data_IF_063836397776
#
_entry.id   IF_063836397776
#
_cell.length_a   1.000
_cell.length_b   1.000
_cell.length_c   1.000
_cell.angle_alpha   90.00
_cell.angle_beta   90.00
_cell.angle_gamma   90.00
#
_symmetry.space_group_name_H-M   'P 1'
#
loop_
_entity.id
_entity.type
_entity.pdbx_description
1 polymer ?
#
# COMPACT_ATOMS: atom_id res chain seq x y z
N UNK A 1 10.13 8.63 -17.82
CA UNK A 1 9.24 6.89 -17.50
C UNK A 1 7.95 6.79 -17.67
N UNK A 2 7.30 6.12 -18.61
CA UNK A 2 6.34 5.82 -18.99
C UNK A 2 5.51 5.39 -18.31
N UNK A 3 4.32 5.78 -17.84
CA UNK A 3 3.57 5.01 -16.56
C UNK A 3 2.21 4.48 -17.10
N UNK A 4 1.75 3.19 -16.61
CA UNK A 4 0.85 2.38 -17.32
C UNK A 4 0.16 2.68 -16.14
N UNK A 5 -0.99 3.34 -16.77
CA UNK A 5 -2.42 3.58 -15.21
C UNK A 5 -3.19 2.63 -15.68
N UNK A 6 -3.48 1.94 -14.91
CA UNK A 6 -4.40 0.96 -15.58
C UNK A 6 -5.93 1.23 -14.45
N UNK A 7 -6.78 1.42 -15.65
CA UNK A 7 -8.24 1.51 -14.73
C UNK A 7 -8.86 0.45 -15.19
N UNK A 8 -9.23 -0.57 -13.90
CA UNK A 8 -9.98 -1.77 -13.78
C UNK A 8 -11.50 -1.17 -13.44
N UNK A 9 -12.23 -1.65 -14.39
CA UNK A 9 -13.54 -1.52 -14.23
C UNK A 9 -14.33 -2.55 -13.60
N UNK A 10 -14.03 -2.60 -11.84
CA UNK A 10 -14.31 -3.23 -11.18
C UNK A 10 -15.48 -3.74 -10.27
N UNK A 11 -16.28 -4.55 -10.56
CA UNK A 11 -17.42 -5.16 -9.70
C UNK A 11 -17.99 -4.81 -8.40
N UNK A 12 -18.91 -4.67 -8.14
CA UNK A 12 -18.62 -4.27 -6.25
C UNK A 12 -17.96 -4.97 -5.16
N UNK A 13 -17.84 -6.10 -5.56
CA UNK A 13 -17.26 -7.77 -5.03
C UNK A 13 -16.13 -8.12 -6.09
N UNK A 14 -14.95 -7.61 -5.58
CA UNK A 14 -13.87 -8.71 -6.65
C UNK A 14 -12.57 -8.97 -6.14
N UNK A 15 -12.39 -9.94 -6.27
CA UNK A 15 -11.00 -10.94 -5.75
C UNK A 15 -10.22 -10.92 -6.90
N UNK A 16 -8.93 -9.98 -6.53
CA UNK A 16 -7.63 -9.52 -7.49
C UNK A 16 -6.52 -10.89 -6.89
N UNK A 17 -6.50 -12.16 -7.07
CA UNK A 17 -5.12 -12.72 -7.36
C UNK A 17 -4.07 -12.21 -7.94
N UNK A 18 -3.31 -11.93 -7.48
CA UNK A 18 -1.43 -11.38 -8.21
C UNK A 18 -0.67 -12.70 -7.99
N UNK A 19 -0.89 -14.00 -7.37
CA UNK A 19 -0.14 -15.16 -7.35
C UNK A 19 0.74 -15.50 -8.46
N UNK A 20 -0.11 -15.03 -9.55
CA UNK A 20 0.77 -15.10 -11.30
C UNK A 20 1.64 -14.10 -12.04
N UNK A 21 0.86 -12.71 -11.02
CA UNK A 21 1.41 -11.36 -11.61
C UNK A 21 2.56 -11.08 -12.19
N UNK A 22 3.13 -11.12 -13.33
CA UNK A 22 4.46 -11.00 -13.98
C UNK A 22 4.84 -9.21 -13.75
N UNK A 23 5.63 -8.80 -12.40
CA UNK A 23 5.70 -7.72 -11.99
C UNK A 23 6.22 -6.90 -13.41
N UNK A 24 6.21 -5.69 -13.20
CA UNK A 24 6.77 -4.83 -14.40
C UNK A 24 8.34 -4.94 -13.99
N UNK A 25 9.45 -4.98 -15.25
CA UNK A 25 10.73 -4.20 -15.28
C UNK A 25 10.59 -3.76 -14.19
N UNK A 26 12.73 -3.73 -13.97
CA UNK A 26 12.79 -2.63 -12.94
C UNK A 26 12.72 -0.92 -13.52
N UNK A 27 12.24 0.21 -12.87
CA UNK A 27 12.09 1.35 -13.04
C UNK A 27 10.77 0.79 -14.06
N UNK A 28 9.64 0.59 -14.31
CA UNK A 28 8.56 0.61 -14.00
C UNK A 28 7.77 0.10 -13.20
N UNK A 29 6.18 0.53 -13.15
CA UNK A 29 5.67 0.51 -11.80
C UNK A 29 4.14 0.62 -12.20
N UNK A 30 3.13 -0.14 -12.13
CA UNK A 30 1.64 -0.44 -12.44
C UNK A 30 1.47 0.03 -11.22
N UNK A 31 0.33 1.40 -11.42
CA UNK A 31 -0.72 1.68 -10.57
C UNK A 31 -2.22 1.37 -10.65
N UNK A 32 -2.61 1.06 -9.88
CA UNK A 32 -4.21 0.44 -9.66
C UNK A 32 -4.98 1.10 -9.23
N UNK A 33 -5.71 2.13 -10.05
CA UNK A 33 -6.87 3.15 -9.26
C UNK A 33 -7.95 2.10 -8.97
N UNK A 34 -8.14 1.82 -7.72
CA UNK A 34 -9.33 1.62 -6.79
C UNK A 34 -10.64 2.31 -7.23
N UNK A 35 -10.63 3.68 -7.07
CA UNK A 35 -11.54 4.88 -6.40
C UNK A 35 -12.08 4.44 -5.64
N UNK A 36 -13.71 4.41 -5.48
CA UNK A 36 -14.12 4.59 -4.07
C UNK A 36 -15.77 3.79 -3.93
N UNK A 37 -16.16 3.43 -2.75
CA UNK A 37 -17.18 2.37 -2.38
C UNK A 37 -16.78 1.19 -3.24
N UNK A 38 -15.83 0.77 -3.34
CA UNK A 38 -15.20 -0.82 -3.44
C UNK A 38 -15.52 -1.63 -2.50
N UNK A 39 -15.42 -2.99 -2.52
CA UNK A 39 -15.25 -4.46 -1.81
C UNK A 39 -14.23 -5.13 -2.60
N UNK A 40 -13.09 -5.24 -1.96
CA UNK A 40 -12.07 -5.83 -2.61
C UNK A 40 -11.28 -6.93 -2.03
N UNK A 41 -10.75 -7.96 -1.84
CA UNK A 41 -10.24 -9.13 -1.71
C UNK A 41 -8.49 -8.80 -2.69
N UNK A 42 -7.11 -8.66 -2.45
CA UNK A 42 -6.37 -8.32 -2.62
C UNK A 42 -5.05 -9.80 -2.12
N UNK A 43 -5.01 -10.77 -2.82
CA UNK A 43 -4.30 -11.85 -2.63
C UNK A 43 -2.98 -12.04 -3.78
N UNK A 44 -1.63 -12.60 -2.88
CA UNK A 44 -0.98 -13.10 -3.63
C UNK A 44 -0.35 -14.73 -3.23
N UNK A 45 -0.83 -15.34 -2.44
CA UNK A 45 -0.74 -16.80 -1.96
C UNK A 45 0.54 -16.90 -1.44
N UNK A 46 1.08 -15.43 -0.71
CA UNK A 46 2.52 -15.57 -0.14
C UNK A 46 3.38 -15.50 -1.27
N UNK A 47 3.33 -15.26 -2.59
CA UNK A 47 4.12 -15.02 -3.89
C UNK A 47 4.40 -13.51 -3.70
N UNK A 48 6.04 -13.10 -3.97
CA UNK A 48 6.60 -11.97 -4.01
C UNK A 48 6.20 -11.13 -5.36
N UNK A 49 5.62 -9.97 -4.94
CA UNK A 49 5.04 -9.03 -6.55
C UNK A 49 5.83 -7.62 -5.87
N UNK A 50 6.17 -7.52 -6.59
CA UNK A 50 7.30 -5.84 -7.13
C UNK A 50 6.48 -4.50 -7.78
N UNK A 51 6.88 -3.77 -7.76
CA UNK A 51 6.71 -2.44 -8.17
C UNK A 51 5.51 -2.33 -8.42
N UNK A 52 4.74 -2.51 -7.59
CA UNK A 52 2.86 -2.83 -7.62
C UNK A 52 2.31 -1.53 -6.44
N UNK A 53 1.31 -0.44 -7.36
CA UNK A 53 0.37 -0.02 -6.41
C UNK A 53 -0.57 -0.02 -6.31
N UNK A 54 -1.62 0.07 -5.06
CA UNK A 54 -3.00 0.00 -5.44
C UNK A 54 -3.60 1.30 -4.81
N UNK A 55 -3.94 2.33 -5.12
CA UNK A 55 -4.63 3.80 -4.66
C UNK A 55 -6.34 3.73 -4.28
N UNK A 56 -6.63 3.49 -3.56
CA UNK A 56 -8.44 3.90 -3.07
C UNK A 56 -8.46 5.18 -2.30
N UNK A 57 -9.49 5.21 -3.03
CA UNK A 57 -10.20 6.87 -2.74
C UNK A 57 -11.25 7.01 -1.29
N UNK A 58 -12.28 6.44 -1.23
CA UNK A 58 -13.33 6.43 -0.12
C UNK A 58 -14.02 5.58 0.01
N UNK A 59 -14.19 5.04 1.37
CA UNK A 59 -15.50 4.16 1.69
C UNK A 59 -15.28 2.70 1.11
N UNK A 60 -13.54 2.23 0.80
CA UNK A 60 -13.75 1.17 0.73
C UNK A 60 -13.42 0.01 1.22
N UNK A 61 -14.04 -1.05 1.28
CA UNK A 61 -13.98 -2.44 2.16
C UNK A 61 -12.49 -3.37 1.52
N UNK A 62 -11.43 -3.58 2.01
CA UNK A 62 -10.42 -4.25 1.24
C UNK A 62 -9.89 -5.49 2.11
N UNK A 63 -9.92 -6.02 1.71
CA UNK A 63 -9.03 -7.78 2.53
C UNK A 63 -8.00 -7.86 1.76
N UNK A 64 -7.14 -8.13 2.35
CA UNK A 64 -5.75 -8.55 2.07
C UNK A 64 -5.24 -9.92 2.58
N UNK A 65 -4.70 -10.62 2.05
CA UNK A 65 -4.62 -12.19 2.18
C UNK A 65 -3.29 -12.36 1.99
N UNK A 66 -2.44 -12.98 2.81
CA UNK A 66 -1.16 -13.09 2.09
C UNK A 66 -0.39 -12.49 1.37
N UNK A 67 -0.64 -11.39 1.14
CA UNK A 67 -0.17 -10.34 0.34
C UNK A 67 1.71 -9.76 0.47
N UNK A 68 1.74 -9.90 -0.19
CA UNK A 68 3.51 -9.90 -0.17
C UNK A 68 4.05 -8.87 -1.49
N UNK A 69 4.10 -7.90 -1.01
CA UNK A 69 4.21 -6.72 -2.04
C UNK A 69 5.50 -5.94 -1.84
N UNK A 70 6.72 -6.27 -2.25
CA UNK A 70 8.19 -5.65 -2.09
C UNK A 70 8.35 -4.40 -3.11
N UNK A 71 8.24 -3.52 -2.71
CA UNK A 71 8.74 -2.29 -3.78
C UNK A 71 7.34 -1.94 -4.31
N UNK A 72 6.69 -0.77 -4.33
CA UNK A 72 5.98 0.18 -5.25
C UNK A 72 6.50 1.87 -5.61
N UNK A 73 5.88 1.60 -6.48
CA UNK A 73 6.49 3.17 -7.55
C UNK A 73 6.51 4.18 -6.16
N UNK A 74 7.70 4.52 -5.52
CA UNK A 74 8.54 5.11 -4.57
C UNK A 74 9.80 6.13 -4.78
N UNK A 75 9.39 6.21 -6.20
CA UNK A 75 10.76 6.99 -6.69
C UNK A 75 10.35 8.19 -7.85
N UNK A 76 9.47 9.29 -6.93
CA UNK A 76 9.53 10.50 -7.58
C UNK A 76 11.02 10.96 -6.45
N UNK A 77 12.18 11.39 -7.39
CA UNK A 77 12.93 12.38 -7.09
C UNK A 77 12.39 13.32 -6.45
N UNK A 78 12.28 14.14 -5.07
CA UNK A 78 11.80 14.98 -4.45
C UNK A 78 11.89 16.53 -5.22
N UNK A 79 12.61 16.27 -5.90
CA UNK A 79 12.77 17.76 -6.73
C UNK A 79 11.72 17.50 -8.20
N UNK A 80 11.25 16.68 -8.73
CA UNK A 80 10.31 16.57 -9.89
C UNK A 80 8.44 16.22 -9.45
N UNK A 81 7.88 17.87 -9.09
CA UNK A 81 6.79 17.91 -8.42
C UNK A 81 5.68 17.61 -9.54
N UNK A 82 6.23 17.30 -11.18
CA UNK A 82 4.88 16.32 -12.05
C UNK A 82 4.95 14.83 -11.73
N UNK A 83 5.49 14.04 -10.37
CA UNK A 83 5.44 12.77 -10.35
C UNK A 83 4.90 12.34 -8.96
N UNK A 84 3.93 11.81 -8.79
CA UNK A 84 3.68 11.18 -7.66
C UNK A 84 3.97 10.01 -7.59
N UNK A 85 4.53 9.47 -6.17
CA UNK A 85 4.72 8.11 -5.85
C UNK A 85 3.61 7.30 -4.84
N UNK A 86 3.53 6.10 -4.80
CA UNK A 86 2.91 5.66 -4.50
C UNK A 86 3.07 4.43 -3.67
N UNK A 87 2.73 4.67 -1.95
CA UNK A 87 2.79 3.37 -1.47
C UNK A 87 2.04 2.08 -2.15
N UNK A 88 2.42 1.08 -1.62
CA UNK A 88 2.07 -0.84 -2.28
C UNK A 88 0.58 -0.34 -1.73
N UNK A 89 0.23 0.08 -0.86
CA UNK A 89 -1.20 0.19 -0.74
C UNK A 89 -1.17 2.01 0.21
N UNK A 90 -2.34 2.98 -0.73
CA UNK A 90 -2.21 4.22 -0.80
C UNK A 90 -3.12 4.79 -0.70
N UNK A 91 -4.04 5.19 0.33
CA UNK A 91 -5.43 5.61 0.84
C UNK A 91 -5.71 6.92 0.66
N UNK A 92 -6.13 7.26 0.05
CA UNK A 92 -6.45 8.66 -0.18
C UNK A 92 -7.83 9.55 0.32
N UNK A 93 -8.58 8.93 0.66
CA UNK A 93 -10.06 9.58 1.36
C UNK A 93 -10.59 8.81 2.85
N UNK A 94 -11.41 9.01 2.91
CA UNK A 94 -12.17 8.74 4.19
C UNK A 94 -12.69 7.52 4.26
N UNK A 95 -12.84 6.73 5.32
CA UNK A 95 -14.30 5.78 5.19
C UNK A 95 -13.48 3.94 4.50
N UNK A 96 -11.81 4.24 4.73
CA UNK A 96 -11.31 2.95 4.52
C UNK A 96 -11.23 1.61 5.58
N UNK A 97 -11.80 0.42 4.95
CA UNK A 97 -11.69 -0.58 6.57
C UNK A 97 -10.69 -1.31 5.75
N UNK A 98 -9.65 -2.04 6.04
CA UNK A 98 -8.57 -2.87 5.85
C UNK A 98 -8.71 -4.42 6.73
N UNK A 99 -8.91 -5.18 5.87
CA UNK A 99 -8.73 -6.40 6.57
C UNK A 99 -7.93 -7.08 6.68
N UNK A 100 -7.12 -7.47 7.66
CA UNK A 100 -6.14 -8.58 7.20
C UNK A 100 -6.62 -10.00 7.20
N UNK A 101 -5.71 -11.09 6.76
CA UNK A 101 -6.23 -12.52 6.45
C UNK A 101 -4.71 -12.95 6.22
N UNK A 102 -4.64 -13.77 7.23
CA UNK A 102 -2.98 -14.79 7.08
C UNK A 102 -1.91 -13.84 7.34
N UNK A 103 -0.63 -14.03 6.68
CA UNK A 103 0.43 -13.53 6.94
C UNK A 103 0.67 -12.54 5.71
N UNK A 104 1.09 -10.94 5.84
CA UNK A 104 0.87 -10.06 5.09
C UNK A 104 2.16 -9.05 4.90
N UNK A 105 2.91 -8.98 4.09
CA UNK A 105 4.32 -8.22 4.06
C UNK A 105 4.21 -6.84 3.10
N UNK A 106 4.09 -6.18 3.32
CA UNK A 106 4.04 -4.59 2.30
C UNK A 106 5.36 -3.90 2.53
N UNK A 107 6.32 -3.60 1.97
CA UNK A 107 7.53 -3.40 2.14
C UNK A 107 7.67 -1.68 0.81
N UNK A 108 7.95 -0.86 1.57
CA UNK A 108 8.14 0.18 0.84
C UNK A 108 9.64 0.31 -0.26
N UNK A 109 9.74 0.84 -1.59
CA UNK A 109 10.78 0.48 -2.48
C UNK A 109 12.18 0.77 -2.12
N UNK A 110 12.74 -0.18 -1.53
CA UNK A 110 14.60 -0.05 -1.37
C UNK A 110 14.98 -0.72 -2.68
N UNK A 111 15.55 -0.13 -3.39
CA UNK A 111 16.45 0.10 -4.49
C UNK A 111 17.81 0.67 -4.35
N UNK A 112 17.77 1.63 -3.52
CA UNK A 112 19.09 2.60 -2.86
C UNK A 112 19.05 2.61 -2.08
N UNK A 113 19.78 3.02 -0.79
CA UNK A 113 20.09 3.54 0.26
C UNK A 113 20.44 5.03 0.51
N UNK A 114 20.11 5.84 -0.41
CA UNK A 114 20.34 7.20 -0.89
C UNK A 114 18.66 7.82 -1.58
N UNK A 115 17.92 7.55 -1.49
CA UNK A 115 16.64 7.73 -2.11
C UNK A 115 15.86 7.71 -1.28
N UNK A 116 14.91 9.37 -1.40
CA UNK A 116 14.01 9.48 -0.29
C UNK A 116 12.43 8.57 -0.71
N UNK A 117 11.72 8.41 1.06
CA UNK A 117 11.01 7.42 1.34
C UNK A 117 9.77 7.67 1.20
N UNK A 118 8.79 6.37 0.78
CA UNK A 118 7.57 6.55 1.10
C UNK A 118 6.84 5.51 1.86
N UNK A 119 5.99 5.66 2.27
CA UNK A 119 5.25 4.19 3.79
C UNK A 119 4.96 2.98 2.61
N UNK A 120 4.75 2.45 3.54
CA UNK A 120 4.41 0.71 3.11
C UNK A 120 2.45 0.92 2.64
N UNK A 121 2.34 1.46 4.00
CA UNK A 121 0.86 1.84 3.98
C UNK A 121 0.55 3.21 4.16
N UNK A 122 0.46 4.43 2.90
CA UNK A 122 0.19 5.32 2.45
C UNK A 122 -1.31 5.86 3.26
N UNK A 123 -1.30 7.11 4.00
CA UNK A 123 -2.58 7.55 4.58
C UNK A 123 -2.21 8.84 5.01
N UNK A 124 -2.07 9.63 3.47
CA UNK A 124 -1.64 11.16 3.75
C UNK A 124 -2.53 12.28 4.43
N UNK A 125 -2.58 13.18 5.18
CA UNK A 125 -3.39 14.26 5.80
C UNK A 125 -4.97 14.21 5.44
N UNK A 126 -5.66 14.06 5.74
CA UNK A 126 -7.18 13.97 5.53
C UNK A 126 -7.48 12.90 5.18
N UNK A 127 -6.94 11.39 4.84
CA UNK A 127 -7.44 10.61 4.78
C UNK A 127 -7.55 9.66 6.18
N UNK A 128 -8.19 8.49 5.93
CA UNK A 128 -8.35 7.79 7.33
C UNK A 128 -8.57 6.04 6.85
N UNK A 129 -7.96 5.46 7.68
CA UNK A 129 -8.15 3.74 7.77
C UNK A 129 -8.06 3.60 8.61
N UNK A 130 -9.22 2.03 8.69
CA UNK A 130 -9.06 1.50 9.95
C UNK A 130 -8.50 0.37 9.24
N UNK A 131 -7.50 -0.13 10.26
CA UNK A 131 -7.37 -1.83 10.43
C UNK A 131 -7.94 -2.90 11.39
N UNK A 132 -8.13 -3.44 10.59
CA UNK A 132 -8.44 -4.80 11.54
C UNK A 132 -8.00 -6.32 11.09
N UNK A 133 -8.10 -7.20 12.08
CA UNK A 133 -7.52 -8.42 11.71
C UNK A 133 -8.71 -9.82 11.57
N UNK A 134 -9.46 -10.26 10.99
CA UNK A 134 -9.93 -11.12 10.80
C UNK A 134 -9.52 -12.71 12.03
N UNK A 135 -8.48 -12.34 11.92
CA UNK A 135 -8.29 -13.64 13.33
C UNK A 135 -7.15 -13.00 14.31
N UNK A 136 -6.51 -13.36 15.88
CA UNK A 136 -5.88 -12.96 16.30
C UNK A 136 -4.28 -13.66 15.88
N UNK A 137 -4.13 -14.07 14.69
CA UNK A 137 -3.05 -14.60 14.20
C UNK A 137 -2.53 -14.23 12.79
N UNK A 138 -3.38 -13.51 12.22
CA UNK A 138 -3.19 -12.43 11.14
C UNK A 138 -2.15 -11.27 11.66
N UNK A 139 -1.66 -11.09 10.58
CA UNK A 139 -0.30 -9.70 10.57
C UNK A 139 -0.19 -9.23 9.55
N UNK A 140 0.09 -8.41 10.18
CA UNK A 140 0.96 -7.05 8.66
C UNK A 140 2.37 -6.29 8.89
N UNK A 141 3.08 -7.18 8.43
CA UNK A 141 4.51 -6.16 8.37
C UNK A 141 4.53 -5.23 7.70
N UNK A 142 4.60 -3.93 7.53
CA UNK A 142 4.72 -2.63 7.18
C UNK A 142 6.03 -2.10 7.52
N UNK A 143 7.22 -1.93 6.00
CA UNK A 143 8.35 -1.86 6.28
C UNK A 143 8.31 -0.96 5.48
N UNK A 144 8.47 0.47 6.13
CA UNK A 144 8.93 2.03 5.10
C UNK A 144 10.41 1.96 4.67
N UNK A 145 10.27 3.02 4.08
CA UNK A 145 11.88 2.90 3.34
C UNK A 145 12.52 4.33 4.57
N UNK A 146 14.29 4.47 4.45
CA UNK A 146 14.73 4.94 5.50
C UNK A 146 14.59 6.38 5.85
N UNK A 147 13.71 7.08 5.65
CA UNK A 147 13.22 8.25 6.10
C UNK A 147 11.59 8.19 6.32
N UNK A 148 10.96 7.21 5.99
CA UNK A 148 9.29 7.05 6.51
C UNK A 148 9.39 6.05 6.83
N UNK A 149 8.21 6.02 7.57
CA UNK A 149 7.00 5.35 8.44
C UNK A 149 6.74 3.89 7.79
N UNK A 150 6.33 3.19 8.56
CA UNK A 150 5.43 1.40 7.70
C UNK A 150 4.22 2.32 7.32
N UNK A 151 3.54 2.83 8.40
CA UNK A 151 2.49 3.01 8.05
C UNK A 151 2.24 4.42 8.49
N UNK A 152 1.51 5.53 7.54
CA UNK A 152 1.22 7.28 7.44
C UNK A 152 1.63 7.68 6.68
N UNK A 153 1.76 9.14 6.78
CA UNK A 153 1.63 10.03 5.31
C UNK A 153 2.81 9.97 4.86
N UNK A 154 4.05 9.27 5.25
CA UNK A 154 5.55 9.04 4.47
C UNK A 154 6.26 10.19 4.91
N UNK A 155 7.19 10.67 3.85
CA UNK A 155 8.47 11.25 4.37
C UNK A 155 8.06 13.16 4.61
N UNK A 156 8.44 13.38 5.80
CA UNK A 156 7.81 14.65 6.49
C UNK A 156 6.53 15.44 6.18
N UNK A 157 5.76 14.29 5.69
CA UNK A 157 4.37 14.43 5.45
C UNK A 157 3.13 14.16 6.78
N UNK A 158 2.53 15.15 7.62
CA UNK A 158 1.52 14.57 8.23
C UNK A 158 0.45 13.31 7.79
N UNK A 159 0.72 12.51 8.68
CA UNK A 159 -0.34 11.25 8.65
C UNK A 159 -2.10 11.79 8.51
N UNK A 160 -2.81 11.03 8.16
CA UNK A 160 -4.36 11.04 8.03
C UNK A 160 -4.60 9.87 9.49
N UNK A 161 -5.96 9.78 9.21
CA UNK A 161 -6.17 9.19 10.78
C UNK A 161 -5.92 7.94 10.71
N UNK A 162 -5.62 6.98 11.38
CA UNK A 162 -5.12 5.25 11.63
C UNK A 162 -5.73 4.75 12.63
N UNK A 163 -7.00 4.00 12.47
CA UNK A 163 -6.97 3.09 13.83
C UNK A 163 -6.74 1.78 13.39
N UNK A 164 -6.14 1.16 14.63
CA UNK A 164 -5.80 -0.45 14.46
C UNK A 164 -6.78 -1.13 15.41
N UNK A 165 -7.64 -2.24 15.41
CA UNK A 165 -8.57 -2.30 15.93
C UNK A 165 -8.31 -4.30 16.51
N UNK A 166 -7.19 -4.19 15.99
CA UNK A 166 -6.76 -6.24 16.36
C UNK A 166 -5.71 -6.61 15.46
N UNK A 167 -5.23 -7.73 15.38
CA UNK A 167 -4.12 -8.61 15.15
C UNK A 167 -2.68 -8.08 15.44
N UNK A 168 -1.42 -8.60 14.84
CA UNK A 168 -0.22 -7.67 15.35
C UNK A 168 0.27 -7.21 14.05
N UNK A 169 0.50 -6.07 14.34
CA UNK A 169 0.97 -4.87 13.21
C UNK A 169 2.27 -4.93 13.47
N UNK A 170 3.16 -5.22 12.92
CA UNK A 170 4.56 -4.82 12.91
C UNK A 170 4.59 -3.98 11.91
N UNK A 171 5.25 -2.59 12.39
CA UNK A 171 5.80 -1.49 11.41
C UNK A 171 7.08 -0.84 11.97
N UNK A 172 8.17 -1.14 10.87
CA UNK A 172 9.43 -1.20 10.21
C UNK A 172 10.09 -0.03 9.74
N UNK A 173 10.64 1.35 9.95
CA UNK A 173 10.52 2.53 9.46
C UNK A 173 11.36 3.21 10.87
N UNK A 174 12.08 4.28 9.89
CA UNK A 174 13.00 5.33 10.60
C UNK A 174 11.75 5.88 11.41
N UNK A 175 10.69 5.88 11.69
CA UNK A 175 9.93 6.99 12.43
C UNK A 175 8.69 6.03 12.29
N UNK A 176 7.76 6.42 13.78
CA UNK A 176 6.36 5.87 13.99
C UNK A 176 5.75 7.04 14.30
N UNK A 177 4.59 7.23 13.61
CA UNK A 177 4.28 8.15 13.92
C UNK A 177 2.33 7.70 13.77
#
# INVERSE_FOLDING_TARGET
>A
MKRKVLSLLLSVCEVIDLSSFNAPEDNKAYTFAMGSNKTITLKSNGAEIQNVAFVFGTNNNITIENLNIKTADNHVDCDDSNKKGYSPLHFTGLGNNLTLVGENTLTSGQTSNTKDYGAAVGVPFGAGLTITAASTTDVLTAIGGACSTGIGGGNFRASGTITINGGTVTVEGSRVT
#
